data_IF_340480484294
#
_entry.id   IF_340480484294
#
_cell.length_a   1.000
_cell.length_b   1.000
_cell.length_c   1.000
_cell.angle_alpha   90.00
_cell.angle_beta   90.00
_cell.angle_gamma   90.00
#
_symmetry.space_group_name_H-M   'P 1'
#
loop_
_entity.id
_entity.type
_entity.pdbx_description
1 polymer ?
#
# COMPACT_ATOMS: atom_id res chain seq x y z
N UNK A 1 -3.01 -0.83 28.85
CA UNK A 1 -2.20 -1.95 29.73
C UNK A 1 -2.10 -3.01 29.42
N UNK A 2 -1.07 -3.81 29.73
CA UNK A 2 -1.22 -5.26 29.22
C UNK A 2 -2.50 -6.07 29.70
N UNK A 3 -3.29 -5.83 30.99
CA UNK A 3 -4.19 -6.55 31.16
C UNK A 3 -5.29 -6.73 30.35
N UNK A 4 -5.32 -5.26 29.76
CA UNK A 4 -6.75 -4.79 28.44
C UNK A 4 -6.28 -5.70 27.57
N UNK A 5 -5.16 -5.60 27.33
CA UNK A 5 -4.31 -6.20 26.12
C UNK A 5 -4.85 -7.77 25.80
N UNK A 6 -4.87 -8.12 26.83
CA UNK A 6 -4.32 -9.87 27.34
C UNK A 6 -6.43 -10.20 27.20
N UNK A 7 -6.91 -9.47 27.94
CA UNK A 7 -8.57 -9.67 27.99
C UNK A 7 -9.00 -9.02 26.41
N UNK A 8 -8.56 -8.55 25.41
CA UNK A 8 -8.71 -8.28 24.27
C UNK A 8 -9.02 -9.86 23.38
N UNK A 9 -7.28 -9.84 23.12
CA UNK A 9 -6.87 -11.07 23.26
C UNK A 9 -7.50 -12.13 22.88
N UNK A 10 -7.99 -12.58 24.47
CA UNK A 10 -9.10 -13.51 24.98
C UNK A 10 -10.23 -13.39 24.26
N UNK A 11 -10.79 -12.40 24.20
CA UNK A 11 -11.99 -12.14 23.79
C UNK A 11 -11.84 -12.51 22.23
N UNK A 12 -10.90 -11.85 21.75
CA UNK A 12 -11.00 -12.05 20.35
C UNK A 12 -10.77 -13.51 19.96
N UNK A 13 -10.00 -14.32 20.87
CA UNK A 13 -9.71 -15.72 20.34
C UNK A 13 -10.95 -16.48 20.60
N UNK A 14 -11.58 -16.20 21.84
CA UNK A 14 -12.91 -16.61 21.94
C UNK A 14 -14.37 -16.38 20.50
N UNK A 15 -14.15 -15.40 20.42
CA UNK A 15 -15.02 -14.81 19.17
C UNK A 15 -14.65 -15.54 17.73
N UNK A 16 -13.58 -15.44 17.57
CA UNK A 16 -13.16 -16.30 16.21
C UNK A 16 -13.41 -17.65 16.48
N UNK A 17 -13.32 -18.70 17.46
CA UNK A 17 -13.86 -19.62 17.62
C UNK A 17 -15.21 -20.28 17.44
N UNK A 18 -15.99 -19.56 17.82
CA UNK A 18 -17.99 -19.64 17.90
C UNK A 18 -18.28 -19.14 16.50
N UNK A 19 -17.30 -18.43 15.60
CA UNK A 19 -17.82 -18.02 14.37
C UNK A 19 -16.89 -19.42 13.37
N UNK A 20 -15.86 -19.66 13.93
CA UNK A 20 -15.00 -20.71 13.02
C UNK A 20 -15.81 -22.12 12.98
N UNK A 21 -17.08 -22.70 12.58
CA UNK A 21 -17.23 -24.00 13.07
C UNK A 21 -16.87 -24.63 11.65
N UNK A 22 -17.37 -26.35 12.33
CA UNK A 22 -16.90 -26.97 10.96
C UNK A 22 -18.17 -27.01 9.26
N UNK A 23 -19.43 -26.14 9.50
CA UNK A 23 -20.22 -25.29 8.76
C UNK A 23 -19.59 -24.46 7.82
N UNK A 24 -18.91 -23.23 8.60
CA UNK A 24 -18.10 -22.10 8.47
C UNK A 24 -17.24 -21.79 8.84
N UNK A 25 -15.93 -22.74 7.81
CA UNK A 25 -14.38 -22.37 8.39
C UNK A 25 -14.10 -21.20 8.31
N UNK A 26 -13.17 -20.49 9.00
CA UNK A 26 -13.03 -19.24 8.65
C UNK A 26 -11.64 -19.16 8.30
N UNK A 27 -10.82 -18.48 7.03
CA UNK A 27 -9.87 -18.15 6.78
C UNK A 27 -9.87 -16.87 6.56
N UNK A 28 -8.52 -16.21 7.79
CA UNK A 28 -8.13 -14.92 7.55
C UNK A 28 -6.70 -14.42 6.80
N UNK A 29 -6.52 -13.69 5.72
CA UNK A 29 -5.85 -13.42 5.13
C UNK A 29 -5.02 -11.70 5.30
N UNK A 30 -4.03 -11.68 5.52
CA UNK A 30 -2.99 -10.53 6.03
C UNK A 30 -2.36 -10.42 5.00
N UNK A 31 -1.76 -9.19 4.49
CA UNK A 31 -0.78 -9.31 3.69
C UNK A 31 0.11 -8.28 4.02
N UNK A 32 1.40 -7.61 3.55
CA UNK A 32 2.41 -7.05 3.99
C UNK A 32 3.05 -7.41 5.83
N UNK A 33 2.42 -8.43 6.47
CA UNK A 33 3.04 -8.62 7.88
C UNK A 33 4.60 -8.07 8.04
N UNK A 34 5.46 -7.49 7.67
CA UNK A 34 7.29 -7.09 7.39
C UNK A 34 7.01 -5.90 8.20
N UNK A 35 5.39 -5.05 8.26
CA UNK A 35 4.73 -3.84 8.67
C UNK A 35 4.15 -3.93 10.41
N UNK A 36 3.28 -5.20 10.49
CA UNK A 36 2.75 -5.18 11.33
C UNK A 36 3.53 -5.04 12.70
N UNK A 37 3.15 -4.02 13.80
CA UNK A 37 3.53 -3.99 14.88
C UNK A 37 3.38 -5.36 15.98
N UNK A 38 4.11 -5.08 17.50
CA UNK A 38 3.76 -5.88 18.08
C UNK A 38 2.56 -6.90 18.53
N UNK A 39 2.02 -5.69 18.81
CA UNK A 39 0.17 -5.87 19.35
C UNK A 39 -0.47 -6.74 18.21
N UNK A 40 -0.53 -6.43 16.91
CA UNK A 40 -0.80 -7.40 16.39
C UNK A 40 -0.27 -8.92 15.77
N UNK A 41 0.75 -8.54 15.37
CA UNK A 41 1.74 -10.20 15.79
C UNK A 41 1.48 -10.72 16.82
N UNK A 42 1.37 -10.17 18.21
CA UNK A 42 0.86 -11.03 19.37
C UNK A 42 -0.80 -11.76 19.25
N UNK A 43 -1.76 -10.40 18.64
CA UNK A 43 -3.07 -11.65 18.31
C UNK A 43 -2.77 -12.37 17.49
N UNK A 44 -2.53 -12.36 16.46
CA UNK A 44 -2.11 -13.84 15.17
C UNK A 44 -1.47 -14.83 15.93
N UNK A 45 -0.61 -14.20 16.87
CA UNK A 45 -0.01 -15.35 17.54
C UNK A 45 -0.96 -16.06 18.68
N UNK A 46 -1.51 -15.68 19.37
CA UNK A 46 -2.81 -16.11 20.35
C UNK A 46 -3.69 -16.58 19.45
N UNK A 47 -4.26 -16.07 17.82
CA UNK A 47 -5.29 -16.97 17.00
C UNK A 47 -4.76 -18.04 16.74
N UNK A 48 -3.54 -18.02 15.92
CA UNK A 48 -3.27 -19.28 15.05
C UNK A 48 -2.87 -20.38 16.25
N UNK A 49 -1.98 -19.59 17.55
CA UNK A 49 -1.53 -21.15 18.70
C UNK A 49 -3.16 -21.56 19.06
N UNK A 50 -4.39 -21.32 18.59
CA UNK A 50 -5.66 -21.75 19.42
C UNK A 50 -5.59 -23.43 18.93
N UNK A 51 -5.18 -24.40 19.41
CA UNK A 51 -5.32 -25.77 18.95
C UNK A 51 -6.82 -26.12 19.43
N UNK A 52 -7.79 -25.24 19.94
CA UNK A 52 -8.86 -25.88 19.94
C UNK A 52 -10.01 -25.80 18.97
N UNK A 53 -9.09 -24.44 17.84
CA UNK A 53 -10.18 -23.78 16.70
C UNK A 53 -9.52 -24.66 15.33
N UNK A 54 -10.57 -25.56 15.17
CA UNK A 54 -10.12 -26.45 13.98
C UNK A 54 -10.51 -26.35 11.98
N UNK A 55 -10.93 -25.39 12.51
CA UNK A 55 -11.74 -24.97 11.97
C UNK A 55 -11.58 -23.35 11.09
N UNK A 56 -10.23 -22.86 11.36
CA UNK A 56 -9.35 -21.59 11.46
C UNK A 56 -8.23 -21.93 10.49
N UNK A 57 -7.61 -21.01 9.47
CA UNK A 57 -6.67 -21.24 8.48
C UNK A 57 -6.24 -19.49 8.54
N UNK A 58 -5.23 -19.56 8.55
CA UNK A 58 -4.44 -18.00 8.68
C UNK A 58 -3.55 -18.03 7.60
N UNK A 59 -3.58 -17.08 6.89
CA UNK A 59 -2.93 -17.08 5.61
C UNK A 59 -1.71 -15.26 5.92
N UNK A 60 -0.72 -15.57 5.88
CA UNK A 60 0.18 -14.28 5.70
C UNK A 60 0.91 -14.29 4.81
N UNK A 61 0.70 -13.06 4.08
CA UNK A 61 2.30 -12.85 2.93
C UNK A 61 3.04 -11.33 3.54
N UNK A 62 4.09 -11.16 2.73
CA UNK A 62 5.44 -10.99 3.57
C UNK A 62 6.54 -10.89 2.41
N UNK A 63 7.18 -9.81 2.52
CA UNK A 63 8.94 -9.85 1.82
C UNK A 63 9.90 -10.43 2.23
N UNK A 64 10.20 -11.51 1.80
CA UNK A 64 11.49 -12.35 2.69
C UNK A 64 12.88 -11.59 2.28
N UNK A 65 13.01 -10.31 1.59
CA UNK A 65 14.27 -9.44 1.48
C UNK A 65 13.74 -8.33 2.73
N UNK A 66 12.83 -7.84 2.87
CA UNK A 66 12.82 -6.76 3.92
C UNK A 66 12.90 -7.60 6.12
N UNK A 67 12.28 -9.11 5.77
CA UNK A 67 12.08 -9.95 6.86
C UNK A 67 13.64 -11.13 7.19
N UNK A 68 14.44 -10.20 8.20
CA UNK A 68 15.76 -11.20 8.73
C UNK A 68 15.41 -11.71 9.80
N UNK A 69 16.38 -12.84 10.11
CA UNK A 69 16.63 -13.38 11.21
C UNK A 69 16.35 -12.72 12.30
N UNK A 70 16.56 -11.71 12.52
CA UNK A 70 16.10 -10.71 14.04
C UNK A 70 14.99 -10.39 13.93
N UNK A 71 14.07 -10.25 12.73
CA UNK A 71 12.95 -9.30 12.66
C UNK A 71 11.79 -10.38 13.03
N UNK A 72 11.24 -8.69 13.93
CA UNK A 72 9.73 -9.38 15.27
C UNK A 72 9.21 -10.72 14.44
N UNK A 73 8.56 -10.46 13.22
CA UNK A 73 8.05 -11.89 12.72
C UNK A 73 8.71 -12.55 11.95
N UNK A 74 9.50 -12.48 12.17
CA UNK A 74 10.03 -14.08 12.16
C UNK A 74 10.85 -14.69 13.39
N UNK A 75 10.99 -14.41 14.21
CA UNK A 75 11.12 -14.69 15.59
C UNK A 75 9.79 -15.34 15.96
N UNK A 76 8.58 -14.52 15.75
CA UNK A 76 7.02 -15.29 15.90
C UNK A 76 6.78 -16.41 15.11
N UNK A 77 7.05 -16.16 14.00
CA UNK A 77 7.01 -17.54 13.12
C UNK A 77 7.66 -18.93 13.53
N UNK A 78 8.87 -18.49 13.92
CA UNK A 78 9.99 -19.06 14.10
C UNK A 78 9.36 -20.38 15.54
N UNK A 79 8.55 -19.62 16.98
CA UNK A 79 7.76 -19.73 17.63
C UNK A 79 6.66 -20.51 17.42
N UNK A 80 5.96 -20.14 16.85
CA UNK A 80 4.69 -20.86 16.25
C UNK A 80 5.09 -22.16 15.45
N UNK A 81 5.73 -21.75 14.79
CA UNK A 81 5.78 -23.13 13.92
C UNK A 81 6.99 -24.29 14.85
N UNK A 82 6.89 -24.12 16.29
CA UNK A 82 7.24 -25.33 17.14
C UNK A 82 5.93 -25.78 17.14
N UNK A 83 5.06 -25.52 17.23
CA UNK A 83 3.74 -26.34 18.06
C UNK A 83 2.40 -26.14 16.90
N UNK A 84 2.42 -25.36 15.85
CA UNK A 84 1.00 -25.08 14.75
C UNK A 84 1.99 -24.94 13.62
N UNK A 85 1.83 -26.51 12.40
CA UNK A 85 2.17 -26.52 11.41
C UNK A 85 2.25 -25.76 10.49
N UNK A 86 3.22 -24.73 9.68
CA UNK A 86 3.58 -23.74 8.83
C UNK A 86 3.64 -23.53 7.40
N UNK A 87 2.99 -23.80 6.53
CA UNK A 87 3.11 -24.23 5.18
C UNK A 87 3.64 -22.84 4.59
N UNK A 88 5.07 -22.63 4.07
CA UNK A 88 5.82 -21.49 3.58
C UNK A 88 6.14 -22.10 1.64
N UNK A 89 5.14 -20.52 1.66
CA UNK A 89 4.89 -20.84 -0.09
C UNK A 89 6.02 -19.80 -0.09
N UNK A 90 6.90 -19.87 -1.14
CA UNK A 90 7.90 -19.09 -1.69
C UNK A 90 7.44 -18.45 -2.88
N UNK A 91 7.17 -17.73 -3.34
CA UNK A 91 6.99 -16.42 -4.46
C UNK A 91 7.95 -16.43 -5.32
N UNK A 92 8.09 -16.83 -6.37
CA UNK A 92 9.45 -16.17 -7.52
C UNK A 92 8.72 -15.23 -8.75
N UNK A 93 9.60 -14.67 -9.33
CA UNK A 93 9.26 -13.99 -10.15
C UNK A 93 8.92 -15.28 -11.37
N UNK A 94 7.73 -14.03 -12.00
CA UNK A 94 6.99 -15.56 -13.46
C UNK A 94 8.14 -15.86 -14.20
N UNK A 95 7.95 -16.75 -14.20
CA UNK A 95 9.35 -18.00 -15.31
C UNK A 95 8.58 -17.82 -16.90
N UNK A 96 9.73 -18.07 -17.23
CA UNK A 96 10.05 -18.17 -18.84
C UNK A 96 8.93 -18.48 -19.43
N UNK A 97 8.09 -19.51 -18.95
CA UNK A 97 6.87 -20.12 -19.22
C UNK A 97 6.23 -19.86 -19.32
N UNK A 98 5.99 -18.94 -18.16
CA UNK A 98 4.60 -18.65 -17.45
C UNK A 98 4.29 -17.10 -18.36
N UNK A 99 5.30 -16.64 -18.46
CA UNK A 99 5.56 -14.98 -19.14
C UNK A 99 4.62 -15.04 -20.13
N UNK A 100 4.54 -16.34 -21.37
CA UNK A 100 3.74 -16.31 -22.17
C UNK A 100 2.26 -16.35 -21.84
N UNK A 101 1.88 -17.22 -21.18
CA UNK A 101 0.61 -16.95 -20.62
C UNK A 101 0.33 -15.24 -20.34
N UNK A 102 1.03 -14.66 -19.34
CA UNK A 102 0.96 -13.72 -18.40
C UNK A 102 0.64 -12.34 -20.02
N UNK A 103 1.06 -12.43 -20.89
CA UNK A 103 1.39 -11.45 -22.04
C UNK A 103 0.18 -11.95 -23.15
N UNK A 104 -0.17 -13.15 -22.95
CA UNK A 104 -1.27 -13.55 -24.20
C UNK A 104 -2.38 -13.10 -23.33
N UNK A 105 -3.09 -13.14 -21.83
CA UNK A 105 -3.95 -12.83 -21.40
C UNK A 105 -4.45 -11.50 -21.29
N UNK A 106 -2.89 -10.59 -20.43
CA UNK A 106 -2.92 -8.94 -21.36
C UNK A 106 -3.02 -8.71 -22.76
N UNK A 107 -2.73 -9.15 -23.51
CA UNK A 107 -3.42 -8.97 -24.97
C UNK A 107 -4.32 -9.26 -25.65
N UNK A 108 -5.26 -10.19 -24.81
CA UNK A 108 -6.32 -11.28 -24.95
C UNK A 108 -6.20 -12.20 -26.50
N UNK A 109 -4.91 -12.29 -26.73
CA UNK A 109 -4.38 -13.30 -27.70
C UNK A 109 -3.99 -14.80 -27.62
N UNK A 110 -4.02 -15.54 -28.39
CA UNK A 110 -3.56 -17.03 -28.29
C UNK A 110 -2.12 -17.01 -27.89
N UNK A 111 -1.47 -18.11 -27.28
CA UNK A 111 -0.33 -18.05 -26.37
C UNK A 111 0.80 -18.03 -27.42
N UNK A 112 0.46 -19.34 -28.84
CA UNK A 112 1.04 -19.60 -29.75
C UNK A 112 1.70 -17.67 -30.50
N UNK A 113 0.63 -16.97 -30.50
CA UNK A 113 0.76 -15.31 -31.19
C UNK A 113 1.77 -14.52 -30.46
N UNK A 114 1.65 -14.50 -29.09
CA UNK A 114 2.37 -13.91 -28.09
C UNK A 114 3.98 -14.22 -28.01
N UNK A 115 4.26 -15.26 -28.33
CA UNK A 115 5.69 -15.77 -27.91
C UNK A 115 6.94 -14.84 -28.31
N UNK A 116 7.03 -14.46 -28.87
CA UNK A 116 7.82 -13.60 -29.02
C UNK A 116 7.80 -11.83 -28.64
N UNK A 117 6.95 -11.65 -27.90
CA UNK A 117 7.16 -10.69 -27.30
C UNK A 117 7.24 -11.12 -25.89
N UNK A 118 6.63 -12.21 -25.41
CA UNK A 118 6.74 -12.85 -24.38
C UNK A 118 8.43 -13.23 -23.81
N UNK A 119 9.16 -13.56 -25.04
CA UNK A 119 10.57 -13.63 -24.61
C UNK A 119 11.25 -12.24 -24.31
N UNK A 120 11.36 -11.48 -24.80
CA UNK A 120 11.27 -10.07 -24.91
C UNK A 120 10.77 -9.19 -23.96
N UNK A 121 9.96 -9.46 -22.90
CA UNK A 121 9.41 -9.16 -21.85
C UNK A 121 9.68 -9.79 -20.54
N UNK A 122 10.47 -10.71 -20.84
CA UNK A 122 10.59 -11.53 -19.82
C UNK A 122 12.58 -11.62 -19.47
N UNK A 123 13.20 -11.36 -21.32
CA UNK A 123 14.17 -10.93 -20.94
C UNK A 123 14.75 -9.32 -20.48
N UNK A 124 13.89 -8.69 -20.60
CA UNK A 124 13.87 -7.24 -19.94
C UNK A 124 13.41 -6.59 -18.61
N UNK A 125 12.90 -8.35 -18.15
CA UNK A 125 11.88 -7.29 -16.99
C UNK A 125 12.63 -8.85 -15.70
N UNK A 126 13.47 -9.60 -16.29
CA UNK A 126 13.96 -10.64 -15.11
C UNK A 126 12.36 -11.45 -14.70
N UNK A 127 10.86 -11.47 -15.55
CA UNK A 127 10.27 -11.95 -15.12
C UNK A 127 9.51 -11.38 -13.92
N UNK A 128 9.51 -10.28 -13.46
CA UNK A 128 9.19 -9.59 -11.97
C UNK A 128 7.77 -8.72 -13.10
N UNK A 129 6.80 -9.37 -12.46
CA UNK A 129 5.18 -8.96 -12.80
C UNK A 129 4.92 -7.58 -12.70
N UNK A 130 5.21 -6.68 -11.75
CA UNK A 130 5.19 -5.42 -11.81
C UNK A 130 5.96 -4.64 -13.24
N UNK A 131 7.52 -4.90 -13.30
CA UNK A 131 8.09 -4.62 -14.37
C UNK A 131 7.58 -4.56 -15.63
N UNK A 132 7.11 -5.95 -15.78
CA UNK A 132 6.56 -6.19 -17.21
C UNK A 132 5.25 -5.61 -17.48
N UNK A 133 4.13 -5.49 -16.63
CA UNK A 133 3.37 -4.94 -16.74
C UNK A 133 3.52 -3.29 -17.28
N UNK A 134 4.25 -2.74 -16.73
CA UNK A 134 4.49 -1.52 -16.78
C UNK A 134 5.29 -1.18 -18.05
N UNK A 135 6.70 -2.02 -18.80
CA UNK A 135 6.84 -2.74 -19.89
C UNK A 135 6.26 -2.51 -20.79
N UNK A 136 5.11 -3.62 -20.96
CA UNK A 136 4.12 -3.83 -21.77
C UNK A 136 3.28 -2.60 -21.83
N UNK A 137 2.54 -1.44 -20.92
CA UNK A 137 2.00 -0.09 -21.24
C UNK A 137 3.09 0.75 -21.78
N UNK A 138 4.05 1.01 -21.77
CA UNK A 138 5.45 1.91 -21.75
C UNK A 138 5.49 1.22 -23.41
N UNK A 139 5.54 0.20 -23.95
CA UNK A 139 5.45 -0.23 -25.43
C UNK A 139 4.06 0.06 -26.29
N UNK A 140 2.55 0.57 -25.53
CA UNK A 140 1.46 0.58 -26.22
C UNK A 140 1.42 2.14 -26.12
N UNK A 141 2.30 2.68 -24.89
CA UNK A 141 2.17 4.83 -24.66
C UNK A 141 2.98 5.20 -26.06
N UNK A 142 4.12 4.58 -26.17
CA UNK A 142 5.61 4.71 -27.62
C UNK A 142 4.64 4.35 -28.51
N UNK A 143 3.42 3.74 -28.78
CA UNK A 143 3.90 3.05 -30.44
C UNK A 143 4.56 1.72 -30.89
N UNK A 144 5.25 1.26 -30.25
CA UNK A 144 5.64 0.01 -29.81
C UNK A 144 4.98 -1.45 -30.04
N UNK A 145 3.83 -1.21 -29.33
CA UNK A 145 2.96 -2.19 -29.56
C UNK A 145 1.41 -1.19 -30.00
N UNK A 146 0.99 -2.00 -30.76
CA UNK A 146 -0.20 -0.97 -31.04
C UNK A 146 -1.37 -2.03 -31.59
N UNK A 147 -2.29 -1.49 -31.98
CA UNK A 147 -3.54 -2.43 -31.99
C UNK A 147 -4.49 -2.16 -33.32
N UNK A 148 -3.96 -3.81 -34.97
CA UNK A 148 -4.21 -3.18 -36.19
C UNK A 148 -5.90 -3.53 -36.03
N UNK A 149 -6.81 -2.06 -36.08
CA UNK A 149 -8.25 -2.52 -36.54
C UNK A 149 -8.44 -3.45 -37.97
N UNK A 150 -7.60 -3.61 -38.53
CA UNK A 150 -7.91 -4.35 -39.99
C UNK A 150 -8.37 -5.83 -39.59
N UNK A 151 -7.03 -6.32 -38.77
CA UNK A 151 -7.20 -7.50 -38.30
C UNK A 151 -7.56 -7.93 -37.11
N UNK A 152 -8.01 -6.93 -36.16
CA UNK A 152 -8.56 -6.89 -34.68
C UNK A 152 -7.83 -7.75 -34.01
N UNK A 153 -6.53 -7.50 -34.07
CA UNK A 153 -5.09 -8.07 -33.48
C UNK A 153 -4.27 -7.06 -32.80
N UNK A 154 -3.17 -7.32 -31.63
CA UNK A 154 -2.46 -6.02 -31.24
C UNK A 154 -1.22 -7.01 -32.11
N UNK A 155 -0.16 -6.23 -32.43
CA UNK A 155 0.78 -5.86 -33.01
C UNK A 155 1.99 -5.47 -32.73
N UNK A 156 3.51 -5.51 -32.84
CA UNK A 156 4.86 -4.42 -32.29
C UNK A 156 5.75 -4.80 -33.16
N UNK A 157 6.34 -3.36 -32.99
CA UNK A 157 7.68 -3.84 -33.68
C UNK A 157 8.64 -4.28 -33.04
N UNK A 158 9.56 -5.67 -33.50
CA UNK A 158 10.40 -6.50 -32.45
C UNK A 158 12.00 -5.97 -32.08
N UNK A 159 11.91 -4.78 -33.34
CA UNK A 159 13.53 -4.54 -33.22
C UNK A 159 12.83 -3.14 -32.24
N UNK A 160 12.05 -2.18 -32.37
CA UNK A 160 11.63 -1.48 -31.53
C UNK A 160 11.74 -1.64 -30.03
N UNK A 161 10.72 -2.81 -29.51
CA UNK A 161 11.03 -3.58 -28.36
C UNK A 161 12.18 -3.96 -27.83
N UNK A 162 13.20 -4.37 -29.25
CA UNK A 162 14.18 -4.90 -28.15
C UNK A 162 15.30 -3.83 -27.81
N UNK A 163 15.07 -2.52 -28.49
CA UNK A 163 16.07 -1.39 -28.52
C UNK A 163 15.83 -0.31 -26.71
N UNK A 164 14.60 -0.95 -26.53
CA UNK A 164 14.16 -0.14 -24.95
C UNK A 164 15.19 -0.98 -24.18
N UNK A 165 15.48 -0.03 -23.16
CA UNK A 165 16.34 0.02 -22.06
C UNK A 165 15.22 -0.11 -20.67
N UNK A 166 15.14 -0.76 -19.70
CA UNK A 166 14.24 -0.62 -18.90
C UNK A 166 15.12 -0.40 -17.61
N UNK A 167 14.76 -0.32 -16.46
CA UNK A 167 15.96 0.10 -15.14
C UNK A 167 15.71 -1.68 -14.53
N UNK A 168 16.68 -1.97 -13.94
CA UNK A 168 16.50 -3.30 -13.40
C UNK A 168 16.16 -3.08 -11.58
N UNK A 169 15.03 -2.22 -11.29
CA UNK A 169 14.53 -1.88 -10.38
C UNK A 169 13.36 -1.42 -10.83
N UNK A 170 11.96 -1.99 -10.06
CA UNK A 170 10.62 -1.38 -9.95
C UNK A 170 10.22 -0.31 -9.74
N UNK A 171 10.98 0.00 -8.58
CA UNK A 171 11.07 1.52 -7.60
C UNK A 171 11.71 2.58 -8.92
N UNK A 172 12.56 2.20 -9.28
CA UNK A 172 13.16 3.11 -10.29
C UNK A 172 12.62 3.52 -11.36
N UNK A 173 11.94 1.90 -12.10
CA UNK A 173 10.79 2.42 -13.44
C UNK A 173 9.90 3.45 -13.16
N UNK A 174 8.84 3.18 -11.71
CA UNK A 174 8.08 3.93 -11.29
C UNK A 174 7.99 5.03 -11.12
N UNK A 175 9.61 5.41 -10.23
CA UNK A 175 9.99 6.48 -10.34
C UNK A 175 10.20 7.81 -11.40
N UNK A 176 10.37 6.77 -12.85
CA UNK A 176 10.74 7.29 -14.16
C UNK A 176 9.34 7.64 -14.43
N UNK A 177 8.33 6.65 -14.66
CA UNK A 177 6.94 6.84 -15.38
C UNK A 177 6.39 7.73 -14.04
N UNK A 178 6.24 8.37 -12.60
CA UNK A 178 5.65 9.21 -11.97
C UNK A 178 6.32 10.24 -12.62
N UNK A 179 7.55 10.40 -12.83
CA UNK A 179 8.47 11.87 -13.23
C UNK A 179 7.69 12.53 -14.40
N UNK A 180 7.51 12.02 -15.26
CA UNK A 180 6.59 11.83 -16.61
C UNK A 180 5.62 12.68 -16.32
N UNK A 181 4.41 12.86 -15.40
CA UNK A 181 3.06 13.15 -14.85
C UNK A 181 2.93 14.75 -14.66
N UNK A 182 2.02 14.71 -14.98
CA UNK A 182 1.93 16.66 -14.61
C UNK A 182 2.47 16.91 -13.15
N UNK A 183 2.69 17.64 -12.51
CA UNK A 183 2.98 17.95 -11.73
C UNK A 183 1.74 17.95 -10.45
N UNK A 184 1.06 18.59 -10.66
CA UNK A 184 -0.50 18.25 -9.93
C UNK A 184 -0.63 16.64 -9.43
N UNK A 185 -0.52 15.96 -10.44
CA UNK A 185 -0.38 14.33 -10.31
C UNK A 185 0.62 13.66 -9.29
N UNK A 186 1.68 14.76 -9.98
CA UNK A 186 2.98 14.09 -8.88
C UNK A 186 2.31 14.43 -7.56
N UNK A 187 2.38 15.40 -7.39
CA UNK A 187 2.03 15.88 -6.17
C UNK A 187 0.91 15.71 -5.48
N UNK A 188 0.01 14.53 -5.84
CA UNK A 188 -0.81 13.94 -5.12
C UNK A 188 -0.35 12.48 -5.05
N UNK A 189 0.09 11.83 -6.10
CA UNK A 189 0.66 10.33 -5.38
C UNK A 189 2.02 10.88 -3.85
N UNK A 190 2.84 11.74 -4.28
CA UNK A 190 3.25 12.31 -3.51
C UNK A 190 2.64 12.29 -1.81
N UNK A 191 1.54 13.28 -1.38
CA UNK A 191 0.77 13.50 -0.54
C UNK A 191 0.25 12.10 -0.02
N UNK A 192 -0.39 11.34 -0.96
CA UNK A 192 -0.94 10.13 -0.51
C UNK A 192 -0.01 9.11 -0.09
N UNK A 193 1.13 9.26 -0.50
CA UNK A 193 2.39 8.28 -0.03
C UNK A 193 2.91 8.70 1.24
N UNK A 194 2.65 9.82 1.63
CA UNK A 194 2.91 9.85 3.32
C UNK A 194 1.71 9.74 4.08
N UNK A 195 0.82 9.87 3.33
CA UNK A 195 -0.72 9.51 4.46
C UNK A 195 -0.91 7.95 4.79
N UNK A 196 -0.61 7.21 3.55
CA UNK A 196 -0.44 5.57 3.32
C UNK A 196 -0.90 4.90 2.06
N UNK A 197 -1.04 3.67 2.38
CA UNK A 197 -1.12 3.28 1.11
C UNK A 197 -2.66 3.23 0.86
N UNK A 198 -3.53 3.56 1.58
CA UNK A 198 -4.65 3.99 0.98
C UNK A 198 -5.39 5.56 1.64
N UNK A 199 -6.38 5.79 1.12
CA UNK A 199 -7.20 7.54 1.35
C UNK A 199 -8.53 7.24 1.37
N UNK A 200 -9.14 7.51 2.02
CA UNK A 200 -11.18 7.81 1.72
C UNK A 200 -10.72 9.51 0.84
N UNK A 201 -11.72 9.31 -0.04
CA UNK A 201 -12.44 10.84 -1.03
C UNK A 201 -11.94 11.78 -0.29
N UNK A 202 -12.68 11.95 0.81
CA UNK A 202 -12.75 13.33 1.67
C UNK A 202 -11.65 13.97 2.33
N UNK A 203 -10.18 13.16 2.74
CA UNK A 203 -9.04 13.21 2.94
C UNK A 203 -8.69 13.88 1.71
N UNK A 204 -8.57 13.20 0.49
CA UNK A 204 -7.70 13.63 -0.66
C UNK A 204 -8.27 14.27 -1.07
N UNK A 205 -9.66 15.09 -0.43
CA UNK A 205 -10.01 16.15 -0.81
C UNK A 205 -9.50 17.86 -0.04
N UNK A 206 -9.25 17.12 0.94
CA UNK A 206 -8.87 18.09 2.23
C UNK A 206 -7.09 18.39 1.77
N UNK A 207 -5.92 17.69 1.13
CA UNK A 207 -4.99 17.75 1.13
C UNK A 207 -4.94 18.58 -0.30
N UNK A 208 -6.16 18.49 -1.12
CA UNK A 208 -6.36 18.91 -2.46
C UNK A 208 -6.15 20.62 -2.83
N UNK A 209 -6.93 20.62 -1.19
CA UNK A 209 -7.52 21.82 -1.00
C UNK A 209 -8.94 22.10 -1.64
N UNK A 210 -9.74 21.01 -2.30
CA UNK A 210 -11.12 21.05 -2.62
C UNK A 210 -12.00 20.32 -1.69
N UNK A 211 -12.71 21.25 -0.78
CA UNK A 211 -14.20 20.69 0.57
C UNK A 211 -14.93 19.64 0.19
N UNK A 212 -15.25 20.24 -1.31
CA UNK A 212 -16.85 19.53 -1.41
C UNK A 212 -16.78 18.79 -2.71
N UNK A 213 -17.16 17.70 -2.93
CA UNK A 213 -18.18 16.39 -3.93
C UNK A 213 -18.10 17.22 -5.28
N UNK A 214 -17.80 16.10 -6.32
CA UNK A 214 -18.16 16.03 -7.61
C UNK A 214 -17.28 16.75 -8.89
N UNK A 215 -16.04 17.43 -8.24
CA UNK A 215 -15.00 17.51 -9.59
C UNK A 215 -14.23 16.65 -9.83
N UNK A 216 -13.95 15.88 -10.88
CA UNK A 216 -13.12 14.74 -11.79
C UNK A 216 -11.66 15.87 -11.70
N UNK A 217 -10.83 15.08 -10.99
CA UNK A 217 -9.32 16.06 -10.93
C UNK A 217 -8.60 15.32 -11.69
N UNK A 218 -8.33 16.22 -13.10
CA UNK A 218 -7.81 15.71 -14.76
C UNK A 218 -6.53 14.60 -13.90
N UNK A 219 -6.26 15.05 -12.77
CA UNK A 219 -5.00 14.52 -12.84
C UNK A 219 -5.36 13.34 -11.58
N UNK A 220 -6.15 12.99 -11.40
CA UNK A 220 -6.28 11.68 -10.46
C UNK A 220 -7.34 10.92 -11.56
N UNK A 221 -7.75 11.14 -12.14
CA UNK A 221 -8.27 10.44 -13.70
C UNK A 221 -7.26 10.15 -14.35
N UNK A 222 -6.07 10.78 -14.68
CA UNK A 222 -4.86 10.44 -15.28
C UNK A 222 -4.19 9.29 -14.23
N UNK A 223 -3.97 9.31 -12.80
CA UNK A 223 -3.84 8.77 -12.04
C UNK A 223 -4.09 7.49 -12.25
N UNK A 224 -5.28 7.01 -12.26
CA UNK A 224 -5.84 6.00 -12.29
C UNK A 224 -5.81 5.00 -14.09
N UNK A 225 -6.02 6.20 -14.78
CA UNK A 225 -5.34 6.07 -16.05
C UNK A 225 -4.26 5.12 -16.43
N UNK A 226 -3.51 5.43 -15.73
CA UNK A 226 -1.92 5.18 -15.68
C UNK A 226 -2.14 4.25 -14.63
N UNK A 227 -3.11 3.63 -14.24
CA UNK A 227 -2.87 2.20 -13.03
C UNK A 227 -1.94 2.44 -12.20
N UNK A 228 -2.02 3.96 -11.67
CA UNK A 228 -1.08 3.86 -10.11
C UNK A 228 -1.37 4.01 -9.11
N UNK A 229 -3.31 4.51 -9.18
CA UNK A 229 -4.58 4.24 -8.20
C UNK A 229 -5.11 3.49 -8.88
N UNK A 230 -5.73 2.75 -7.08
CA UNK A 230 -7.43 2.11 -8.20
C UNK A 230 -8.36 2.70 -6.93
N UNK A 231 -9.58 2.93 -7.55
CA UNK A 231 -11.00 3.44 -7.01
C UNK A 231 -11.48 2.39 -6.69
N UNK A 232 -11.60 2.42 -5.28
CA UNK A 232 -12.99 1.16 -4.60
C UNK A 232 -14.11 1.80 -4.11
N UNK A 233 -15.28 2.52 -4.55
CA UNK A 233 -16.20 2.99 -4.00
C UNK A 233 -15.62 4.58 -3.70
N UNK A 234 -15.13 4.95 -2.37
CA UNK A 234 -14.70 6.20 -1.92
C UNK A 234 -13.39 6.02 -1.63
N UNK A 235 -12.98 5.13 -1.56
CA UNK A 235 -10.93 4.64 -1.26
C UNK A 235 -10.68 4.62 -2.46
N UNK A 236 -9.55 5.67 -2.35
CA UNK A 236 -7.86 5.63 -3.48
C UNK A 236 -6.97 4.37 -2.90
N UNK A 237 -6.51 2.98 -3.40
CA UNK A 237 -5.37 3.00 -3.41
C UNK A 237 -4.19 2.98 -4.16
N UNK A 238 -3.21 2.84 -3.55
CA UNK A 238 -1.88 2.50 -4.44
C UNK A 238 -2.45 1.00 -5.29
N UNK A 239 -2.49 0.66 -6.89
CA UNK A 239 -2.37 -0.40 -7.44
C UNK A 239 -1.24 -1.67 -6.92
N UNK A 240 -0.08 -1.08 -6.35
CA UNK A 240 1.27 -1.62 -5.38
C UNK A 240 1.76 -0.87 -4.50
N UNK A 241 1.90 -1.55 -3.21
CA UNK A 241 2.97 -0.41 -2.46
C UNK A 241 4.23 0.20 -3.37
N UNK A 242 4.87 -0.55 -4.22
CA UNK A 242 6.21 -0.47 -4.84
C UNK A 242 5.63 0.95 -6.20
N UNK A 243 4.29 1.84 -5.67
CA UNK A 243 3.99 2.72 -6.25
C UNK A 243 3.92 3.82 -5.25
N UNK A 244 3.63 3.27 -3.90
CA UNK A 244 4.14 4.21 -3.31
C UNK A 244 5.01 4.38 -2.40
N UNK A 245 5.65 3.29 -2.96
CA UNK A 245 7.14 3.98 -2.22
C UNK A 245 8.28 4.76 -3.63
N UNK A 246 7.74 4.54 -4.51
CA UNK A 246 8.48 5.16 -5.67
C UNK A 246 7.97 6.75 -5.42
N UNK A 247 7.01 6.80 -5.40
CA UNK A 247 6.08 8.29 -5.02
C UNK A 247 6.49 8.99 -3.71
N UNK A 248 6.90 8.37 -2.60
CA UNK A 248 7.81 8.71 -1.69
C UNK A 248 9.11 9.07 -2.17
N UNK A 249 9.69 8.21 -2.18
CA UNK A 249 10.89 8.20 -2.85
C UNK A 249 11.25 10.05 -3.56
N UNK A 250 10.37 10.44 -4.29
CA UNK A 250 10.66 11.74 -5.20
C UNK A 250 10.61 12.61 -4.21
N UNK A 251 10.22 12.91 -2.62
CA UNK A 251 10.42 13.81 -1.71
C UNK A 251 11.79 13.77 -1.38
N UNK A 252 12.55 14.75 -1.94
CA UNK A 252 13.72 14.99 -1.22
C UNK A 252 13.63 14.97 0.26
N UNK A 253 14.79 13.87 0.96
CA UNK A 253 14.90 13.62 2.42
C UNK A 253 14.93 14.93 3.66
N UNK A 254 15.34 16.10 3.04
CA UNK A 254 15.52 16.88 3.17
C UNK A 254 14.59 17.66 3.91
N UNK A 255 13.24 17.53 2.93
CA UNK A 255 12.30 18.04 2.75
C UNK A 255 10.85 17.26 3.14
N UNK A 256 11.04 16.04 3.52
CA UNK A 256 9.96 15.13 3.80
C UNK A 256 9.03 15.47 5.19
N UNK A 257 9.93 15.69 6.18
CA UNK A 257 9.08 16.02 7.76
C UNK A 257 8.18 17.88 7.00
N UNK A 258 8.84 18.32 6.48
CA UNK A 258 8.56 19.59 5.43
C UNK A 258 6.84 19.36 5.40
N UNK A 259 6.76 18.48 4.05
CA UNK A 259 5.62 17.61 3.56
C UNK A 259 4.60 17.66 4.46
N UNK A 260 5.45 16.73 5.38
CA UNK A 260 4.55 16.23 6.28
C UNK A 260 3.91 16.91 7.35
N UNK A 261 4.39 18.23 7.72
CA UNK A 261 4.34 19.38 8.13
C UNK A 261 2.50 19.54 7.39
N UNK A 262 3.39 20.12 6.41
CA UNK A 262 2.17 20.70 5.35
C UNK A 262 1.02 19.62 5.07
N UNK A 263 1.30 18.75 4.63
CA UNK A 263 -0.50 17.94 4.67
C UNK A 263 -1.24 17.72 5.88
N UNK A 264 -0.43 17.52 6.98
CA UNK A 264 -1.08 17.95 8.15
C UNK A 264 -2.19 19.43 8.53
N UNK A 265 -1.53 20.23 8.18
CA UNK A 265 -2.00 21.21 8.16
C UNK A 265 -2.57 21.72 7.25
N UNK A 266 -2.69 21.16 6.10
CA UNK A 266 -3.77 21.13 4.57
C UNK A 266 -5.11 20.73 5.15
N UNK A 267 -4.86 19.05 6.40
CA UNK A 267 -6.07 18.78 6.71
C UNK A 267 -6.71 19.96 7.31
N UNK A 268 -5.81 19.89 8.67
CA UNK A 268 -6.61 20.75 9.52
C UNK A 268 -7.77 22.20 8.74
N UNK A 269 -6.82 22.81 7.98
CA UNK A 269 -7.56 24.16 7.50
C UNK A 269 -8.40 24.18 6.75
N UNK A 270 -8.75 22.88 6.30
CA UNK A 270 -10.08 22.77 5.46
C UNK A 270 -11.19 21.71 5.55
N UNK A 271 -9.99 20.83 7.16
CA UNK A 271 -11.73 19.99 7.67
C UNK A 271 -12.60 21.00 8.56
N UNK A 272 -13.79 20.50 8.47
CA UNK A 272 -14.89 21.31 8.78
C UNK A 272 -14.85 21.02 10.35
N UNK A 273 -15.68 21.96 11.36
CA UNK A 273 -15.20 21.49 12.52
C UNK A 273 -15.79 19.78 12.92
N UNK A 274 -17.57 19.62 12.14
CA UNK A 274 -18.04 18.27 12.37
C UNK A 274 -17.10 17.05 11.86
N UNK A 275 -15.56 16.99 10.60
CA UNK A 275 -15.12 16.32 10.15
C UNK A 275 -14.00 16.65 11.26
N UNK A 276 -13.54 16.85 12.00
CA UNK A 276 -12.16 17.18 12.54
C UNK A 276 -12.08 16.00 13.46
N UNK A 277 -12.78 14.96 14.08
CA UNK A 277 -12.93 13.99 14.75
C UNK A 277 -12.47 13.20 13.49
N UNK A 278 -12.97 12.86 12.71
CA UNK A 278 -12.64 11.75 11.50
C UNK A 278 -11.32 11.46 10.86
N UNK A 279 -10.56 12.73 10.79
CA UNK A 279 -9.14 13.33 10.46
C UNK A 279 -8.03 13.63 11.07
N UNK A 280 -8.36 13.46 12.60
CA UNK A 280 -7.38 13.97 13.55
C UNK A 280 -6.14 13.13 13.94
N UNK A 281 -6.58 11.80 13.42
CA UNK A 281 -5.51 11.19 13.79
C UNK A 281 -4.26 11.04 12.89
N UNK A 282 -4.94 11.07 10.87
CA UNK A 282 -3.98 11.58 9.73
C UNK A 282 -3.43 12.83 10.31
N UNK A 283 -4.20 13.78 10.62
CA UNK A 283 -3.92 15.24 10.82
C UNK A 283 -2.49 15.52 11.90
N UNK A 284 -2.25 14.90 13.08
CA UNK A 284 -1.41 14.91 14.06
C UNK A 284 -0.63 13.96 13.63
N UNK A 285 -0.60 12.87 13.26
CA UNK A 285 0.32 12.08 12.74
C UNK A 285 1.49 12.75 11.63
N UNK A 286 0.50 13.59 11.05
CA UNK A 286 1.68 13.84 9.90
C UNK A 286 2.28 15.60 10.38
N UNK A 287 1.50 16.06 11.13
CA UNK A 287 2.29 17.30 12.14
C UNK A 287 3.42 16.87 12.68
N UNK A 288 3.23 15.39 13.35
CA UNK A 288 3.96 15.18 14.71
C UNK A 288 5.58 14.66 14.16
N UNK A 289 5.74 14.22 12.59
CA UNK A 289 6.63 13.81 11.86
C UNK A 289 7.27 15.43 11.44
N UNK A 290 6.79 16.65 11.46
CA UNK A 290 7.20 18.15 11.45
C UNK A 290 7.39 18.69 12.48
N UNK A 291 7.59 18.27 13.73
CA UNK A 291 7.60 18.91 14.94
C UNK A 291 8.95 19.95 14.91
N UNK A 292 10.01 18.94 14.14
CA UNK A 292 11.31 20.32 14.28
C UNK A 292 11.10 21.39 14.04
N UNK A 293 10.57 21.95 12.77
CA UNK A 293 9.70 23.17 12.14
C UNK A 293 9.05 24.09 12.37
N UNK A 294 8.25 23.45 14.05
CA UNK A 294 7.75 24.23 14.63
C UNK A 294 8.23 24.96 15.36
N UNK A 295 8.86 26.31 15.43
CA UNK A 295 9.43 26.89 16.43
C UNK A 295 8.43 28.54 16.99
N UNK A 296 7.23 28.29 16.43
CA UNK A 296 6.28 29.72 17.07
C UNK A 296 5.76 29.07 18.12
N UNK A 297 5.63 29.63 19.49
CA UNK A 297 5.09 28.74 21.10
C UNK A 297 3.63 29.06 20.89
N UNK A 298 2.98 29.52 20.09
CA UNK A 298 1.38 29.38 19.39
C UNK A 298 1.29 28.07 19.19
N UNK A 299 2.13 28.33 17.99
CA UNK A 299 1.56 26.58 16.93
C UNK A 299 2.01 25.61 17.66
N UNK A 300 3.18 25.42 18.77
CA UNK A 300 3.49 24.46 19.60
C UNK A 300 2.45 23.97 21.20
N UNK A 301 1.39 25.00 20.86
CA UNK A 301 0.54 24.89 22.02
C UNK A 301 -0.58 24.25 20.94
N UNK A 302 -0.53 25.08 20.28
CA UNK A 302 -1.81 24.60 19.36
C UNK A 302 -1.66 22.94 18.54
N UNK A 303 -0.53 22.16 18.71
CA UNK A 303 -0.44 20.79 18.09
C UNK A 303 -0.40 20.10 19.53
N UNK A 304 0.34 20.41 20.87
CA UNK A 304 -0.15 20.02 21.86
C UNK A 304 -1.84 19.29 22.13
N UNK A 305 -2.78 20.87 21.98
CA UNK A 305 -3.50 20.57 22.27
C UNK A 305 -4.32 19.80 21.27
N UNK A 306 -3.94 19.45 20.23
CA UNK A 306 -4.26 18.71 18.85
C UNK A 306 -4.15 17.07 19.45
N UNK A 307 -2.31 16.95 19.88
CA UNK A 307 -2.37 15.92 20.53
C UNK A 307 -2.99 14.80 21.35
N UNK A 308 -3.66 16.28 22.61
CA UNK A 308 -4.58 15.77 23.25
C UNK A 308 -5.75 15.32 23.36
N UNK A 309 -6.40 16.29 22.19
CA UNK A 309 -7.56 15.42 21.74
C UNK A 309 -7.92 14.51 20.73
N UNK A 310 -6.47 13.84 20.06
CA UNK A 310 -6.27 12.94 19.50
C UNK A 310 -6.05 11.69 20.55
N UNK A 311 -4.74 12.13 21.69
CA UNK A 311 -4.85 11.29 22.69
C UNK A 311 -6.29 10.46 23.66
N UNK A 312 -7.40 11.84 23.71
CA UNK A 312 -8.44 11.22 24.30
C UNK A 312 -9.13 10.36 23.59
N UNK A 313 -9.19 10.99 22.06
CA UNK A 313 -9.94 9.82 21.09
C UNK A 313 -9.42 8.47 21.38
N UNK A 314 -7.98 8.45 21.26
CA UNK A 314 -7.64 6.92 21.12
C UNK A 314 -8.39 6.08 22.29
N UNK A 315 -8.02 7.30 23.54
CA UNK A 315 -8.48 6.10 25.01
C UNK A 315 -10.25 5.57 24.84
N UNK A 316 -10.72 6.31 23.73
CA UNK A 316 -12.21 6.43 24.48
C UNK A 316 -12.82 4.93 23.05
N UNK A 317 -11.71 4.93 22.15
CA UNK A 317 -11.44 3.89 21.04
C UNK A 317 -11.15 2.98 21.53
N UNK A 318 -10.67 2.69 22.79
CA UNK A 318 -9.69 1.54 23.30
C UNK A 318 -8.46 1.30 22.99
N UNK A 319 -7.46 2.49 21.93
CA UNK A 319 -6.41 2.12 21.63
C UNK A 319 -5.70 2.90 22.11
N UNK A 320 -4.85 2.43 23.93
CA UNK A 320 -4.21 2.98 24.68
C UNK A 320 -2.66 2.96 24.21
N UNK A 321 -1.97 2.14 23.17
CA UNK A 321 -1.10 2.29 22.95
C UNK A 321 -0.96 3.56 22.29
N UNK A 322 -1.60 3.90 21.07
CA UNK A 322 -1.65 5.24 20.45
C UNK A 322 -1.76 6.56 21.11
N UNK A 323 -3.00 6.39 22.32
CA UNK A 323 -2.96 7.53 23.37
C UNK A 323 -1.61 7.74 23.74
N UNK A 324 -1.11 7.01 24.38
CA UNK A 324 0.12 7.39 25.40
C UNK A 324 1.09 7.87 24.00
N UNK A 325 1.07 7.12 22.65
CA UNK A 325 1.89 7.81 21.55
C UNK A 325 1.98 9.58 21.64
N UNK A 326 0.28 9.71 21.68
CA UNK A 326 -0.07 11.00 21.11
C UNK A 326 -0.31 12.15 22.59
N UNK A 327 0.35 11.50 23.67
CA UNK A 327 0.25 12.51 24.89
C UNK A 327 1.67 12.28 25.50
N UNK A 328 2.77 12.48 24.96
CA UNK A 328 4.51 12.61 25.19
C UNK A 328 4.35 13.75 24.61
#
# INVERSE_FOLDING_TARGET
GMELENRFNFIFEKFVRAIATPSHPIVLYLDDLQWADASSLNLIKTLVMDTKNKNFLFVGAFRDDEVNDEHPLACQLKFIGESVPITRIKTTNISKASMNDFVSDILQMSPSSTTSLAELVYRKTGGNGLIATQFIQTLWYEGSLYFLLDSNKWTWDIKAVEAKSIPDDAVELLVEKILQLPSAARYILQYLSCIGSSCHESTLGLITGQVLVSVPFPALDLIIEEGLLIKEGIEYKFAHDQIQLAAYSLIPVDKRDCVHLQIGSMILKHASKERMDSVIFIAVDQLNRGTKFITDEDQKVQLANLNLRAGEKAMSLGTFSSAVAYLK
#
